data_IF_102459425857
#
_entry.id   IF_102459425857
#
_cell.length_a   1.000
_cell.length_b   1.000
_cell.length_c   1.000
_cell.angle_alpha   90.00
_cell.angle_beta   90.00
_cell.angle_gamma   90.00
#
_symmetry.space_group_name_H-M   'P 1'
#
loop_
_entity.id
_entity.type
_entity.pdbx_description
1 polymer ?
#
# COMPACT_ATOMS: atom_id res chain seq x y z
N UNK A 1 4.94 18.60 10.34
CA UNK A 1 5.26 20.38 10.68
C UNK A 1 4.07 21.65 10.24
N UNK A 2 3.31 21.93 10.94
CA UNK A 2 2.18 22.64 10.90
C UNK A 2 3.02 24.24 9.55
N UNK A 3 4.30 24.58 10.16
CA UNK A 3 4.70 25.36 9.39
C UNK A 3 4.72 24.90 7.92
N UNK A 4 5.07 23.13 7.57
CA UNK A 4 5.56 22.84 6.38
C UNK A 4 4.18 22.45 5.70
N UNK A 5 2.91 22.58 6.49
CA UNK A 5 1.35 22.44 5.88
C UNK A 5 1.06 23.69 5.31
N UNK A 6 1.53 25.02 5.98
CA UNK A 6 1.22 26.16 5.29
C UNK A 6 2.27 26.63 4.06
N UNK A 7 2.86 26.31 4.02
CA UNK A 7 4.30 26.86 2.92
C UNK A 7 3.77 26.51 1.62
N UNK A 8 4.33 26.99 0.43
CA UNK A 8 4.21 26.83 -1.27
C UNK A 8 2.51 26.09 -1.48
N UNK A 9 1.71 26.97 -0.96
CA UNK A 9 0.40 26.78 -1.32
C UNK A 9 -0.07 25.76 -1.04
N UNK A 10 0.29 25.16 -0.14
CA UNK A 10 -0.14 23.28 -0.22
C UNK A 10 -1.32 23.38 0.47
N UNK A 11 -2.15 24.20 1.64
CA UNK A 11 -3.50 24.17 1.95
C UNK A 11 -4.01 24.73 0.61
N UNK A 12 -4.02 24.94 0.03
CA UNK A 12 -5.12 25.75 -1.38
C UNK A 12 -4.65 24.77 -2.24
N UNK A 13 -3.98 24.23 -2.42
CA UNK A 13 -3.27 23.01 -3.56
C UNK A 13 -4.37 21.78 -2.81
N UNK A 14 -4.29 21.24 -1.83
CA UNK A 14 -5.44 20.20 -0.74
C UNK A 14 -6.75 20.36 -1.43
N UNK A 15 -6.93 21.55 -1.11
CA UNK A 15 -8.69 22.27 -1.49
C UNK A 15 -8.73 21.90 -2.68
N UNK A 16 -8.11 22.40 -3.66
CA UNK A 16 -8.42 22.80 -5.04
C UNK A 16 -8.59 20.96 -5.48
N UNK A 17 -7.65 20.13 -5.16
CA UNK A 17 -7.79 18.59 -5.60
C UNK A 17 -8.84 17.94 -5.19
N UNK A 18 -9.17 18.01 -3.82
CA UNK A 18 -10.87 18.16 -3.31
C UNK A 18 -11.63 18.43 -4.31
N UNK A 19 -11.97 19.93 -4.39
CA UNK A 19 -13.03 20.20 -5.42
C UNK A 19 -12.33 19.45 -7.29
N UNK A 20 -11.00 18.84 -7.54
CA UNK A 20 -11.02 18.51 -8.66
C UNK A 20 -11.65 16.95 -8.47
N UNK A 21 -11.63 16.54 -7.25
CA UNK A 21 -11.91 15.08 -7.63
C UNK A 21 -13.54 14.88 -7.42
N UNK A 22 -13.94 16.11 -6.47
CA UNK A 22 -15.68 15.83 -6.73
C UNK A 22 -16.36 15.96 -7.67
N UNK A 23 -15.50 17.11 -8.83
CA UNK A 23 -16.16 17.17 -10.02
C UNK A 23 -15.78 16.38 -11.31
N UNK A 24 -14.65 15.52 -10.95
CA UNK A 24 -14.96 14.01 -11.98
C UNK A 24 -15.50 13.12 -11.44
N UNK A 25 -16.26 12.78 -10.16
CA UNK A 25 -16.96 11.73 -9.55
C UNK A 25 -18.72 12.22 -10.09
N UNK A 26 -18.95 13.53 -10.07
CA UNK A 26 -20.00 13.66 -11.23
C UNK A 26 -20.24 13.54 -12.52
N UNK A 27 -18.85 13.51 -13.29
CA UNK A 27 -19.32 13.04 -14.49
C UNK A 27 -18.59 11.26 -14.59
N UNK A 28 -18.58 10.81 -13.55
CA UNK A 28 -18.04 9.52 -13.56
C UNK A 28 -19.73 8.67 -14.01
N UNK A 29 -19.18 7.70 -14.46
CA UNK A 29 -20.01 6.25 -14.80
C UNK A 29 -19.57 5.11 -14.61
N UNK A 30 -20.88 4.07 -14.40
CA UNK A 30 -20.56 2.94 -13.74
C UNK A 30 -19.50 2.37 -13.80
N UNK A 31 -18.76 1.63 -12.68
CA UNK A 31 -17.78 0.73 -13.03
C UNK A 31 -17.70 -0.38 -13.40
N UNK A 32 -17.45 -1.26 -14.40
CA UNK A 32 -17.47 -2.23 -14.87
C UNK A 32 -17.13 -3.53 -13.75
N UNK A 33 -17.70 -4.77 -13.86
CA UNK A 33 -17.64 -5.50 -13.03
C UNK A 33 -16.84 -6.62 -13.81
N UNK A 34 -15.76 -7.41 -13.08
CA UNK A 34 -15.41 -8.46 -13.40
C UNK A 34 -13.55 -8.58 -13.34
N UNK A 35 -12.84 -9.56 -13.80
CA UNK A 35 -11.36 -9.84 -13.91
C UNK A 35 -11.16 -8.78 -15.24
N UNK A 36 -9.68 -7.97 -14.81
CA UNK A 36 -9.34 -7.09 -15.80
C UNK A 36 -7.98 -6.40 -15.22
N UNK A 37 -7.51 -5.56 -16.29
CA UNK A 37 -6.08 -5.43 -16.54
C UNK A 37 -6.40 -4.18 -15.07
N UNK A 38 -5.53 -4.04 -13.97
CA UNK A 38 -5.85 -2.75 -13.45
C UNK A 38 -3.98 -1.58 -13.20
N UNK A 39 -4.03 -0.57 -13.82
CA UNK A 39 -2.96 0.13 -13.81
C UNK A 39 -3.45 0.82 -12.43
N UNK A 40 -2.34 0.92 -11.37
CA UNK A 40 -2.63 1.59 -9.94
C UNK A 40 -1.63 2.96 -9.91
N UNK A 41 -2.14 3.71 -10.03
CA UNK A 41 -1.08 5.68 -9.93
C UNK A 41 -0.08 5.41 -8.38
N UNK A 42 0.93 6.51 -9.27
CA UNK A 42 1.92 6.37 -7.73
C UNK A 42 1.33 6.72 -6.32
N UNK A 43 1.92 6.61 -5.69
CA UNK A 43 1.62 7.31 -4.44
C UNK A 43 0.69 6.73 -3.06
N UNK A 44 -0.35 6.86 -3.31
CA UNK A 44 -1.42 6.45 -1.98
C UNK A 44 -1.98 5.46 -2.23
N UNK A 45 -1.93 5.29 -3.59
CA UNK A 45 -2.34 3.67 -4.13
C UNK A 45 -1.96 2.58 -3.20
N UNK A 46 -0.25 2.90 -2.49
CA UNK A 46 0.43 1.98 -1.98
C UNK A 46 -0.02 1.42 -0.59
N UNK A 47 -1.14 1.90 -0.35
CA UNK A 47 -2.16 1.48 0.34
C UNK A 47 -2.59 0.00 0.16
N UNK A 48 -2.48 -0.34 -0.54
CA UNK A 48 -2.84 -1.63 -1.08
C UNK A 48 -1.43 -2.36 -1.00
N UNK A 49 0.02 -1.90 -0.49
CA UNK A 49 0.72 -2.63 0.01
C UNK A 49 0.57 -3.39 1.18
N UNK A 50 0.20 -1.71 2.08
CA UNK A 50 0.12 -1.83 3.28
C UNK A 50 -0.93 -2.80 3.68
N UNK A 51 -2.17 -3.03 3.51
CA UNK A 51 -2.98 -4.21 3.63
C UNK A 51 -2.42 -5.39 3.40
N UNK A 52 -1.97 -5.41 1.61
CA UNK A 52 -1.39 -6.84 0.91
C UNK A 52 -0.73 -7.65 2.00
N UNK A 53 0.49 -6.84 1.92
CA UNK A 53 2.10 -6.98 2.96
C UNK A 53 1.95 -7.08 3.75
N UNK A 54 1.85 -5.69 4.20
CA UNK A 54 1.90 -5.23 5.34
C UNK A 54 2.07 -5.91 6.75
N UNK A 55 0.53 -5.77 7.19
CA UNK A 55 0.24 -6.12 8.19
C UNK A 55 -0.02 -8.03 8.38
N UNK A 56 0.40 -8.44 6.74
CA UNK A 56 0.61 -10.26 6.74
C UNK A 56 2.11 -10.47 7.08
N UNK A 57 3.30 -9.20 7.57
CA UNK A 57 4.21 -9.58 7.39
C UNK A 57 4.71 -9.08 8.75
N UNK A 58 3.58 -8.78 10.16
CA UNK A 58 3.79 -8.24 10.80
C UNK A 58 4.48 -10.12 12.24
N UNK A 59 5.36 -9.95 12.95
CA UNK A 59 5.88 -10.64 13.27
C UNK A 59 4.71 -11.45 14.50
N UNK A 60 4.09 -10.93 15.24
CA UNK A 60 2.92 -11.64 16.25
C UNK A 60 1.92 -12.70 14.91
N UNK A 61 1.51 -12.11 13.73
CA UNK A 61 0.72 -12.94 12.98
C UNK A 61 1.28 -14.37 12.92
N UNK A 62 2.82 -13.61 12.35
CA UNK A 62 3.66 -14.75 11.45
C UNK A 62 3.88 -15.62 12.81
N UNK A 63 4.28 -15.36 14.17
CA UNK A 63 4.61 -16.22 15.26
C UNK A 63 3.72 -17.26 15.45
N UNK A 64 2.32 -16.71 15.67
CA UNK A 64 1.71 -17.85 15.89
C UNK A 64 0.39 -18.48 14.71
N UNK A 65 1.01 -18.24 13.65
CA UNK A 65 0.82 -19.17 12.60
C UNK A 65 -0.19 -18.91 11.65
N UNK A 66 -0.82 -17.28 12.26
CA UNK A 66 -2.24 -16.59 11.67
C UNK A 66 -1.97 -15.56 11.02
N UNK A 67 -1.08 -15.90 9.74
CA UNK A 67 -1.08 -14.50 8.92
C UNK A 67 -0.73 -15.15 7.44
N UNK A 68 -1.44 -15.30 6.70
CA UNK A 68 -1.53 -16.18 4.79
C UNK A 68 -0.23 -16.33 4.32
N UNK A 69 0.95 -15.36 5.16
CA UNK A 69 2.52 -15.65 4.64
C UNK A 69 3.28 -16.78 5.75
N UNK A 70 2.67 -16.85 6.92
CA UNK A 70 2.99 -17.69 7.98
C UNK A 70 3.81 -18.89 6.86
N UNK A 71 5.11 -19.13 7.38
CA UNK A 71 6.51 -20.06 6.75
C UNK A 71 6.62 -19.86 5.31
N UNK A 72 6.25 -18.60 4.90
CA UNK A 72 6.43 -18.31 3.40
C UNK A 72 8.21 -17.30 3.42
N UNK A 73 9.20 -17.68 4.69
CA UNK A 73 10.10 -17.12 4.44
C UNK A 73 11.13 -17.53 3.36
N UNK A 74 11.26 -16.68 2.71
CA UNK A 74 12.70 -17.34 1.45
C UNK A 74 11.53 -17.65 0.23
N UNK A 75 10.54 -17.79 0.23
CA UNK A 75 9.33 -18.42 -1.12
C UNK A 75 9.21 -17.45 -1.58
N UNK A 76 8.69 -17.44 -2.56
CA UNK A 76 8.16 -15.90 -3.91
C UNK A 76 6.69 -15.85 -3.27
N UNK A 77 6.25 -14.72 -3.22
CA UNK A 77 4.94 -13.87 -2.59
C UNK A 77 4.52 -12.82 -3.43
N UNK A 78 5.53 -12.72 -4.59
CA UNK A 78 5.02 -11.22 -5.47
C UNK A 78 5.99 -11.92 -7.16
N UNK A 79 5.21 -11.03 -8.03
CA UNK A 79 6.01 -10.91 -9.25
C UNK A 79 7.47 -10.70 -9.25
N UNK A 80 8.59 -11.53 -10.19
CA UNK A 80 10.07 -10.49 -10.19
C UNK A 80 9.83 -9.34 -10.72
N UNK A 81 11.05 -8.13 -10.06
CA UNK A 81 11.20 -6.96 -10.10
C UNK A 81 10.16 -6.37 -8.90
N UNK A 82 9.36 -7.29 -7.83
CA UNK A 82 9.01 -6.54 -6.89
C UNK A 82 9.93 -6.37 -5.70
N UNK A 83 10.15 -5.46 -5.17
CA UNK A 83 10.83 -5.22 -3.82
C UNK A 83 9.98 -4.23 -2.81
N UNK A 84 9.67 -4.81 -1.55
CA UNK A 84 8.83 -3.78 -0.82
C UNK A 84 9.63 -3.80 0.60
N UNK A 85 9.88 -2.47 1.25
CA UNK A 85 10.58 -1.93 2.68
C UNK A 85 9.54 -1.78 3.48
N UNK A 86 9.61 -1.40 4.68
CA UNK A 86 9.26 -1.08 5.77
C UNK A 86 10.55 0.31 5.88
N UNK A 87 10.02 1.64 5.93
CA UNK A 87 11.47 2.69 6.52
C UNK A 87 10.88 3.28 7.27
N UNK A 88 11.49 3.34 8.27
CA UNK A 88 11.08 4.10 9.50
C UNK A 88 12.39 5.15 9.52
N UNK A 89 13.11 5.50 8.86
CA UNK A 89 13.87 6.30 8.95
C UNK A 89 14.00 7.82 7.76
N UNK A 90 13.19 7.83 7.24
CA UNK A 90 12.64 8.08 6.05
C UNK A 90 12.37 10.22 6.49
N UNK A 91 13.62 10.73 6.58
CA UNK A 91 12.90 12.28 7.27
C UNK A 91 12.06 13.22 6.89
N UNK A 92 10.96 13.44 7.58
CA UNK A 92 9.77 14.33 8.01
C UNK A 92 8.75 13.22 7.30
N UNK A 93 8.95 12.18 7.46
CA UNK A 93 7.57 11.60 6.72
C UNK A 93 7.05 10.90 8.11
N UNK A 94 5.18 10.74 8.02
CA UNK A 94 4.26 10.56 9.16
C UNK A 94 4.49 9.05 10.05
N UNK A 95 4.94 8.02 9.54
CA UNK A 95 5.12 6.95 9.76
C UNK A 95 6.42 7.07 10.14
N UNK A 96 7.66 8.15 9.84
CA UNK A 96 8.98 7.69 10.47
C UNK A 96 9.53 7.88 11.72
N UNK A 97 10.46 7.43 12.55
CA UNK A 97 10.59 7.70 13.90
C UNK A 97 11.94 7.64 14.06
N UNK A 98 12.81 8.15 15.32
CA UNK A 98 14.50 7.81 15.47
C UNK A 98 14.29 6.31 15.89
N UNK A 99 13.73 6.11 17.26
CA UNK A 99 13.20 5.13 18.41
C UNK A 99 11.71 4.36 17.63
N UNK A 100 11.37 3.32 18.04
CA UNK A 100 10.35 2.71 18.20
C UNK A 100 9.87 2.82 20.13
N UNK A 101 8.85 2.00 20.25
CA UNK A 101 7.99 2.52 21.96
C UNK A 101 8.66 1.73 22.92
N UNK A 102 9.97 0.49 21.95
CA UNK A 102 10.66 -0.07 22.67
C UNK A 102 12.45 0.33 23.52
N UNK A 103 12.45 1.55 22.63
CA UNK A 103 13.96 2.18 22.33
C UNK A 103 14.88 1.17 21.45
N UNK A 104 13.99 0.57 20.07
CA UNK A 104 14.98 0.05 18.90
C UNK A 104 14.92 0.59 18.38
N UNK A 105 16.35 1.54 17.55
CA UNK A 105 16.38 2.19 15.79
C UNK A 105 15.14 1.87 15.19
N UNK A 106 15.25 2.77 14.58
CA UNK A 106 14.13 2.40 13.36
C UNK A 106 15.20 2.41 12.58
N UNK A 107 15.11 1.80 11.52
CA UNK A 107 15.74 1.03 9.97
C UNK A 107 14.97 0.70 8.81
N UNK A 108 15.93 0.46 7.78
CA UNK A 108 14.78 0.63 6.68
C UNK A 108 15.04 -1.54 6.50
N UNK A 109 13.97 -2.01 6.64
CA UNK A 109 13.60 -3.21 6.41
C UNK A 109 13.02 -4.29 5.22
N UNK A 110 13.71 -4.65 4.58
CA UNK A 110 13.33 -5.30 3.76
C UNK A 110 12.54 -6.53 3.75
N UNK A 111 11.14 -6.19 3.33
CA UNK A 111 10.32 -7.61 3.46
C UNK A 111 9.98 -8.25 2.30
N UNK A 112 10.28 -8.01 0.95
CA UNK A 112 10.32 -8.62 -0.34
C UNK A 112 11.19 -7.77 -1.24
N UNK A 113 12.00 -9.07 -1.72
CA UNK A 113 13.07 -8.04 -2.79
C UNK A 113 13.12 -9.85 -3.84
N UNK A 114 13.04 -8.77 -4.91
CA UNK A 114 12.81 -9.39 -6.35
C UNK A 114 11.31 -10.67 -5.97
N UNK A 115 10.33 -10.65 -5.25
CA UNK A 115 9.45 -11.13 -5.26
C UNK A 115 9.48 -11.98 -4.09
N UNK A 116 11.03 -12.34 -3.51
CA UNK A 116 10.92 -13.34 -2.47
C UNK A 116 10.75 -13.03 -1.05
N UNK A 117 10.11 -13.26 -0.46
CA UNK A 117 9.99 -13.11 1.24
C UNK A 117 11.42 -12.75 2.06
N UNK A 118 11.91 -11.70 2.32
CA UNK A 118 12.75 -11.67 3.39
C UNK A 118 12.82 -11.49 4.64
N UNK A 119 12.12 -10.59 5.11
CA UNK A 119 11.80 -9.89 6.65
C UNK A 119 10.50 -9.82 7.04
N UNK A 120 10.42 -9.84 8.20
CA UNK A 120 9.39 -9.17 9.14
C UNK A 120 9.40 -8.05 9.54
N UNK A 121 8.18 -7.53 10.36
CA UNK A 121 7.86 -6.71 11.19
C UNK A 121 7.93 -6.96 12.31
N UNK A 122 8.95 -6.40 13.32
CA UNK A 122 9.22 -7.23 14.32
C UNK A 122 9.64 -6.09 15.32
N UNK A 123 8.60 -6.60 16.58
CA UNK A 123 8.74 -5.90 17.91
C UNK A 123 9.83 -6.85 18.60
N UNK A 124 10.35 -6.27 19.74
CA UNK A 124 11.08 -7.04 20.39
C UNK A 124 10.96 -8.58 21.13
N UNK A 125 9.32 -8.14 21.20
CA UNK A 125 8.65 -9.77 21.57
C UNK A 125 8.73 -10.81 21.21
N UNK A 126 8.25 -10.32 19.99
CA UNK A 126 7.89 -11.09 19.05
C UNK A 126 9.03 -11.82 18.15
N UNK A 127 10.31 -10.76 18.05
CA UNK A 127 11.63 -11.38 17.62
C UNK A 127 12.32 -12.24 18.48
N UNK A 128 12.02 -11.82 19.89
CA UNK A 128 12.98 -13.04 21.00
C UNK A 128 12.63 -14.29 20.69
N UNK A 129 10.86 -14.16 20.55
CA UNK A 129 9.86 -15.53 20.52
C UNK A 129 10.99 -16.40 19.40
N UNK A 130 11.14 -15.59 18.20
CA UNK A 130 11.03 -16.42 16.89
C UNK A 130 12.73 -15.97 16.47
N UNK A 131 13.93 -15.97 17.01
CA UNK A 131 14.88 -15.96 17.39
C UNK A 131 15.57 -14.76 15.77
N UNK A 132 14.67 -14.21 15.89
CA UNK A 132 15.55 -12.95 15.14
C UNK A 132 15.49 -11.88 15.63
N UNK A 133 15.79 -10.76 15.32
CA UNK A 133 16.09 -9.28 15.16
C UNK A 133 15.27 -8.69 15.12
N UNK A 134 14.38 -7.54 16.61
CA UNK A 134 13.94 -6.51 16.26
C UNK A 134 13.82 -5.08 15.36
N UNK A 135 13.15 -4.69 14.54
CA UNK A 135 13.19 -4.31 13.27
C UNK A 135 12.66 -2.47 13.49
N UNK A 136 12.77 -2.09 15.35
CA UNK A 136 12.28 -0.30 15.16
C UNK A 136 10.67 -0.96 15.08
N UNK A 137 9.99 -1.77 15.32
CA UNK A 137 8.71 -1.63 14.69
C UNK A 137 8.00 -1.93 15.91
N UNK A 138 8.25 -1.68 16.80
CA UNK A 138 7.60 -2.31 18.41
C UNK A 138 6.59 -0.94 18.55
N UNK A 139 5.50 -0.56 18.01
CA UNK A 139 4.77 0.61 18.10
C UNK A 139 3.34 0.61 19.06
N UNK A 140 3.05 1.79 19.67
CA UNK A 140 1.95 2.19 20.00
C UNK A 140 1.11 3.52 19.94
N UNK A 141 -0.09 3.40 20.43
CA UNK A 141 -0.75 4.09 20.15
C UNK A 141 -0.58 5.54 21.44
N UNK A 142 -0.20 4.91 22.24
CA UNK A 142 0.03 6.02 23.54
C UNK A 142 0.60 5.09 24.70
N UNK A 143 1.30 5.78 26.01
CA UNK A 143 1.41 5.38 26.93
C UNK A 143 0.91 3.89 27.72
N UNK A 144 -0.82 4.37 27.75
CA UNK A 144 -1.85 3.15 27.61
C UNK A 144 -1.70 1.94 26.74
N UNK A 145 -0.88 1.78 26.44
CA UNK A 145 -1.24 0.45 25.35
C UNK A 145 0.19 0.07 25.55
N UNK A 146 0.01 -1.42 25.13
CA UNK A 146 1.48 -2.06 24.99
C UNK A 146 1.92 -2.04 23.49
N UNK A 147 3.17 -2.07 23.52
CA UNK A 147 3.76 -2.04 21.75
C UNK A 147 3.64 -3.50 21.45
N UNK A 148 3.61 -3.50 20.20
CA UNK A 148 3.00 -4.36 19.19
C UNK A 148 4.24 -4.16 17.96
N UNK A 149 4.11 -4.92 17.04
CA UNK A 149 4.69 -5.17 15.63
C UNK A 149 3.84 -4.14 14.45
N UNK A 150 3.95 -3.19 14.32
CA UNK A 150 2.96 -1.97 13.63
C UNK A 150 4.05 -1.62 12.06
N UNK A 151 3.92 -1.45 11.51
CA UNK A 151 4.59 -0.46 10.18
C UNK A 151 5.13 0.93 10.48
N UNK A 152 5.86 1.19 9.39
CA UNK A 152 6.23 2.89 9.55
C UNK A 152 5.53 3.17 8.13
N UNK A 153 6.98 3.23 7.45
CA UNK A 153 6.19 4.02 5.96
C UNK A 153 6.87 2.11 5.20
N UNK A 154 6.06 1.94 4.60
CA UNK A 154 5.76 0.74 3.58
C UNK A 154 5.62 0.82 2.31
N UNK A 155 6.32 0.57 1.02
CA UNK A 155 6.51 1.20 0.13
C UNK A 155 7.20 0.21 -1.08
N UNK A 156 6.76 0.34 -2.07
CA UNK A 156 7.41 -0.53 -3.19
C UNK A 156 8.69 0.31 -4.24
N UNK A 157 9.46 -0.25 -4.21
CA UNK A 157 10.97 0.87 -4.98
C UNK A 157 10.40 0.57 -6.18
N UNK A 158 11.24 1.72 -7.13
CA UNK A 158 10.78 2.18 -8.30
C UNK A 158 11.55 0.85 -9.12
N UNK A 159 10.92 0.84 -10.48
CA UNK A 159 11.19 -0.27 -11.76
C UNK A 159 11.58 0.43 -12.44
N UNK A 160 11.67 -0.26 -14.02
CA UNK A 160 12.06 0.73 -14.69
C UNK A 160 11.50 1.17 -15.73
N UNK A 161 10.25 0.71 -15.94
CA UNK A 161 8.51 1.34 -16.76
C UNK A 161 8.53 3.01 -16.95
N UNK A 162 8.54 3.39 -17.86
CA UNK A 162 7.82 4.60 -18.14
C UNK A 162 6.15 4.65 -18.12
N UNK A 163 5.66 5.32 -16.85
CA UNK A 163 4.08 5.45 -16.96
C UNK A 163 3.31 5.26 -17.50
N UNK A 164 3.65 6.41 -18.41
CA UNK A 164 3.27 6.35 -19.99
C UNK A 164 3.33 5.10 -20.74
N UNK A 165 4.25 4.29 -20.97
CA UNK A 165 4.61 3.20 -21.44
C UNK A 165 3.89 1.71 -20.78
N UNK A 166 3.42 1.74 -19.32
CA UNK A 166 2.39 1.17 -18.42
C UNK A 166 0.89 0.89 -19.18
N UNK A 167 0.87 2.79 -19.09
CA UNK A 167 -0.54 2.84 -20.31
C UNK A 167 -0.98 2.03 -21.31
N UNK A 168 -0.11 2.38 -22.26
CA UNK A 168 0.05 2.33 -23.62
C UNK A 168 -0.17 1.01 -23.63
N UNK A 169 0.21 -0.38 -22.82
CA UNK A 169 0.02 -2.00 -23.03
C UNK A 169 -0.93 -1.82 -22.65
N UNK A 170 -2.30 -1.29 -21.75
CA UNK A 170 -2.73 -1.80 -21.70
C UNK A 170 -4.18 -1.62 -22.60
N UNK A 171 -4.89 -2.70 -23.68
CA UNK A 171 -5.57 -2.54 -24.52
C UNK A 171 -7.11 -2.22 -23.71
N UNK A 172 -7.40 -2.72 -22.66
CA UNK A 172 -8.69 -2.65 -22.19
C UNK A 172 -8.00 -2.76 -20.09
N UNK A 173 -8.65 -1.93 -19.92
CA UNK A 173 -8.44 -2.05 -17.94
C UNK A 173 -8.83 -0.70 -17.14
N UNK A 174 -8.56 -0.53 -16.07
CA UNK A 174 -8.76 0.37 -14.72
C UNK A 174 -7.77 1.31 -14.42
N UNK A 175 -7.62 2.54 -14.35
CA UNK A 175 -6.58 3.29 -14.37
C UNK A 175 -6.87 4.11 -13.01
N UNK A 176 -6.79 3.20 -11.49
CA UNK A 176 -7.03 3.70 -10.52
C UNK A 176 -6.33 4.54 -9.43
N UNK A 177 -6.33 5.70 -9.17
CA UNK A 177 -5.54 6.89 -8.89
C UNK A 177 -5.79 7.34 -7.49
N UNK A 178 -6.95 7.02 -6.69
CA UNK A 178 -6.69 7.20 -5.50
C UNK A 178 -7.85 6.24 -4.90
N UNK A 179 -7.94 6.16 -3.49
CA UNK A 179 -8.50 4.87 -2.45
C UNK A 179 -9.18 5.84 -1.55
N UNK A 180 -10.74 5.62 -1.27
CA UNK A 180 -11.01 5.95 -0.01
C UNK A 180 -11.00 5.60 1.17
N UNK A 181 -10.45 3.81 0.68
CA UNK A 181 -10.52 3.55 2.32
C UNK A 181 -10.24 1.54 1.49
N UNK A 182 -9.73 0.65 2.98
CA UNK A 182 -9.89 -0.41 1.99
C UNK A 182 -9.67 -1.50 3.49
N UNK A 183 -9.64 -2.81 3.47
CA UNK A 183 -10.14 -3.38 4.51
C UNK A 183 -8.75 -4.94 4.12
N UNK A 184 -8.07 -5.05 5.41
CA UNK A 184 -7.66 -6.96 5.14
C UNK A 184 -8.25 -8.11 5.89
N UNK A 185 -8.09 -9.22 5.56
CA UNK A 185 -8.73 -10.41 6.67
C UNK A 185 -7.31 -10.77 6.52
N UNK A 186 -6.46 -10.43 7.65
CA UNK A 186 -5.08 -10.79 7.38
C UNK A 186 -4.55 -12.36 7.15
N UNK A 187 -5.64 -13.43 8.03
CA UNK A 187 -5.55 -15.04 7.59
C UNK A 187 -5.51 -15.40 6.50
N UNK A 188 -6.60 -14.82 5.86
CA UNK A 188 -6.24 -15.80 4.53
C UNK A 188 -5.86 -14.25 3.18
N UNK A 189 -5.42 -12.84 3.95
CA UNK A 189 -4.74 -12.20 2.80
C UNK A 189 -5.66 -11.72 2.09
N UNK A 190 -7.08 -11.99 1.89
CA UNK A 190 -8.02 -11.16 1.33
C UNK A 190 -8.21 -9.83 1.77
N UNK A 191 -8.61 -8.54 0.55
CA UNK A 191 -8.57 -7.10 0.68
C UNK A 191 -9.81 -6.65 -0.32
N UNK A 192 -10.27 -5.74 0.23
CA UNK A 192 -11.34 -4.98 -0.69
C UNK A 192 -11.08 -3.94 -0.66
N UNK A 193 -10.62 -3.02 -1.44
CA UNK A 193 -10.48 -0.99 -1.68
C UNK A 193 -11.34 -0.81 -2.07
N UNK A 194 -11.72 0.52 -2.03
CA UNK A 194 -12.83 1.11 -2.64
C UNK A 194 -12.05 2.50 -3.46
N UNK A 195 -12.18 2.26 -4.69
CA UNK A 195 -11.35 3.61 -5.57
C UNK A 195 -12.35 4.79 -5.47
N UNK A 196 -11.16 5.75 -4.92
CA UNK A 196 -12.14 6.95 -4.89
C UNK A 196 -12.11 7.70 -6.51
N UNK A 197 -10.97 7.89 -6.90
CA UNK A 197 -10.82 8.42 -8.38
C UNK A 197 -10.47 7.14 -9.11
N UNK A 198 -11.49 6.54 -10.44
CA UNK A 198 -10.72 5.73 -11.24
C UNK A 198 -11.02 5.84 -12.51
N UNK A 199 -10.33 5.73 -13.58
CA UNK A 199 -10.88 5.47 -15.40
C UNK A 199 -10.84 4.62 -15.97
N UNK A 200 -11.37 4.39 -17.26
CA UNK A 200 -11.12 3.61 -18.28
C UNK A 200 -10.49 3.84 -18.92
N UNK A 201 -9.49 2.60 -19.40
CA UNK A 201 -8.38 2.36 -19.87
C UNK A 201 -9.06 1.54 -21.28
N UNK A 202 -8.67 2.37 -22.46
CA UNK A 202 -9.60 2.02 -23.55
C UNK A 202 -8.05 2.41 -24.66
N UNK A 203 -7.80 1.38 -25.50
CA UNK A 203 -6.62 1.40 -26.52
C UNK A 203 -5.12 2.04 -25.52
N UNK A 204 -4.80 2.13 -24.63
CA UNK A 204 -3.72 2.67 -24.01
C UNK A 204 -3.73 4.17 -23.72
N UNK A 205 -4.84 4.58 -23.77
CA UNK A 205 -5.67 5.66 -23.27
C UNK A 205 -6.32 5.91 -22.24
N UNK A 206 -6.45 7.08 -21.28
CA UNK A 206 -7.74 7.38 -20.14
C UNK A 206 -8.24 7.90 -20.74
N UNK A 207 -9.59 7.40 -20.26
CA UNK A 207 -10.57 7.75 -21.10
C UNK A 207 -11.64 8.47 -20.12
N UNK A 208 -12.86 7.91 -19.82
CA UNK A 208 -13.93 8.21 -19.20
C UNK A 208 -13.32 8.07 -17.49
N UNK A 209 -14.14 8.68 -16.67
CA UNK A 209 -13.73 8.40 -15.17
C UNK A 209 -14.74 7.83 -14.51
N UNK A 210 -15.15 6.49 -13.24
CA UNK A 210 -15.58 5.83 -13.43
C UNK A 210 -15.74 6.18 -11.55
N UNK A 211 -17.15 5.66 -11.64
CA UNK A 211 -17.57 5.47 -9.86
C UNK A 211 -18.00 3.99 -9.48
N UNK A 212 -18.03 3.69 -8.26
CA UNK A 212 -18.37 2.56 -7.87
C UNK A 212 -17.32 1.31 -8.10
N UNK A 213 -15.92 1.84 -8.70
CA UNK A 213 -14.69 0.39 -9.01
C UNK A 213 -14.68 -0.32 -7.12
N UNK A 214 -14.32 -1.30 -7.12
CA UNK A 214 -13.63 -1.85 -5.61
C UNK A 214 -13.26 -2.87 -6.45
N UNK A 215 -11.65 -2.83 -5.79
CA UNK A 215 -11.07 -3.63 -6.43
C UNK A 215 -10.69 -4.67 -4.76
N UNK A 216 -10.94 -6.15 -5.30
CA UNK A 216 -10.91 -7.06 -4.67
C UNK A 216 -9.94 -8.00 -5.09
N UNK A 217 -9.02 -9.10 -4.03
CA UNK A 217 -7.98 -10.14 -3.95
C UNK A 217 -7.79 -10.38 -2.88
N UNK A 218 -6.11 -11.50 -3.05
CA UNK A 218 -5.93 -12.06 -1.97
C UNK A 218 -3.99 -11.09 -2.08
N UNK A 219 -3.75 -11.07 -1.22
CA UNK A 219 -2.17 -10.20 -1.76
C UNK A 219 -1.05 -10.97 -1.81
N UNK A 220 -1.18 -12.35 -1.46
CA UNK A 220 -0.22 -13.29 -1.85
C UNK A 220 -0.37 -13.67 -3.61
N UNK A 221 -1.89 -14.00 -3.84
CA UNK A 221 -2.19 -13.93 -5.54
C UNK A 221 -1.87 -12.60 -6.42
N UNK A 222 -2.43 -11.46 -5.91
CA UNK A 222 -2.49 -9.96 -6.67
C UNK A 222 -1.16 -9.66 -6.98
N UNK A 223 -0.06 -9.77 -6.06
CA UNK A 223 1.31 -9.35 -6.28
C UNK A 223 2.02 -10.11 -7.38
N UNK A 224 1.44 -11.21 -7.00
CA UNK A 224 2.21 -12.05 -8.31
C UNK A 224 1.74 -11.42 -9.47
N UNK A 225 0.66 -10.92 -9.70
CA UNK A 225 0.00 -10.50 -11.17
C UNK A 225 0.78 -9.02 -11.52
N UNK A 226 1.68 -8.92 -10.72
CA UNK A 226 2.43 -7.63 -11.01
C UNK A 226 3.17 -7.78 -12.18
N UNK A 227 2.78 -7.41 -13.30
CA UNK A 227 3.61 -7.19 -14.57
C UNK A 227 4.30 -6.45 -15.41
N UNK A 228 4.17 -5.27 -14.77
CA UNK A 228 5.42 -4.21 -14.99
C UNK A 228 4.93 -2.81 -14.00
N UNK A 229 6.25 -2.22 -13.34
CA UNK A 229 7.05 -1.33 -12.21
C UNK A 229 7.49 -0.02 -13.16
N UNK A 230 6.65 1.22 -12.50
CA UNK A 230 6.82 2.71 -12.97
C UNK A 230 8.47 2.72 -12.31
N UNK A 231 8.94 3.89 -12.96
CA UNK A 231 10.16 4.63 -12.63
C UNK A 231 9.76 5.86 -11.75
N UNK A 232 8.51 5.75 -11.44
CA UNK A 232 7.74 7.07 -11.01
C UNK A 232 7.18 6.82 -9.49
N UNK A 233 8.17 6.55 -8.56
CA UNK A 233 8.29 6.43 -7.37
C UNK A 233 7.88 7.48 -6.54
N UNK A 234 6.57 7.40 -6.06
CA UNK A 234 5.88 8.28 -4.61
C UNK A 234 5.50 8.08 -3.51
N UNK A 235 5.90 8.81 -2.59
CA UNK A 235 5.26 8.56 -1.33
C UNK A 235 3.87 9.24 -0.90
N UNK A 236 2.74 8.75 -0.32
CA UNK A 236 1.45 9.78 0.11
C UNK A 236 1.78 10.94 0.77
N UNK A 237 1.05 11.46 0.60
CA UNK A 237 0.99 12.93 0.98
C UNK A 237 0.72 12.92 2.89
N UNK A 238 1.12 12.23 3.67
CA UNK A 238 1.05 12.05 5.00
C UNK A 238 -0.16 12.01 5.68
N UNK A 239 -1.05 11.17 5.64
CA UNK A 239 -2.22 11.03 6.02
C UNK A 239 -2.65 9.53 6.49
N UNK A 240 -1.54 8.59 6.17
CA UNK A 240 -2.27 7.37 6.33
C UNK A 240 -2.07 7.31 7.94
N UNK A 241 -3.31 6.27 8.72
CA UNK A 241 -3.55 5.94 9.82
C UNK A 241 -3.96 4.72 9.99
N UNK A 242 -2.93 3.67 10.78
CA UNK A 242 -3.24 2.24 10.58
C UNK A 242 -3.83 1.80 12.12
N UNK A 243 -5.07 0.98 11.75
CA UNK A 243 -5.57 0.35 12.90
C UNK A 243 -5.22 -1.14 13.32
N UNK A 244 -4.99 -1.54 14.29
CA UNK A 244 -4.66 -2.74 14.94
C UNK A 244 -5.14 -2.86 16.54
N UNK A 245 -5.89 -3.96 16.73
CA UNK A 245 -6.29 -4.23 18.08
C UNK A 245 -6.52 -3.20 19.18
N UNK A 246 -7.98 -2.42 18.27
CA UNK A 246 -8.17 -1.19 18.40
C UNK A 246 -7.06 0.11 19.47
N UNK A 247 -5.69 0.39 18.51
CA UNK A 247 -4.89 0.99 18.93
C UNK A 247 -4.29 1.61 17.41
N UNK A 248 -4.27 3.20 17.41
CA UNK A 248 -4.20 3.70 15.97
C UNK A 248 -2.76 4.49 16.05
N UNK A 249 -1.66 3.91 14.99
CA UNK A 249 -0.62 4.86 14.67
C UNK A 249 -0.53 5.48 13.44
N UNK A 250 0.15 6.57 13.60
CA UNK A 250 0.56 7.08 12.19
C UNK A 250 1.80 6.74 10.99
N UNK A 251 1.45 6.03 9.90
CA UNK A 251 1.85 5.68 9.17
C UNK A 251 2.17 6.14 7.62
N UNK A 252 2.95 5.95 6.70
CA UNK A 252 3.13 6.42 5.14
C UNK A 252 2.99 4.62 4.78
N UNK A 253 2.40 5.10 3.10
CA UNK A 253 2.26 4.34 2.10
C UNK A 253 2.88 5.01 0.91
N UNK A 254 3.70 4.22 0.16
CA UNK A 254 3.69 4.59 -1.46
C UNK A 254 4.15 3.28 -2.64
N UNK A 255 4.28 4.18 -3.67
CA UNK A 255 4.45 3.06 -4.61
C UNK A 255 4.99 3.82 -5.97
N UNK A 256 5.20 3.06 -6.76
CA UNK A 256 5.58 3.35 -8.47
C UNK A 256 3.94 2.92 -8.80
N UNK A 257 3.76 4.28 -10.18
CA UNK A 257 2.80 3.14 -11.12
C UNK A 257 3.19 1.82 -11.67
N UNK A 258 1.71 1.19 -10.77
CA UNK A 258 1.86 -0.83 -11.27
C UNK A 258 1.10 -1.16 -12.23
N UNK A 259 1.20 -2.31 -12.89
CA UNK A 259 0.25 -2.97 -14.06
C UNK A 259 0.32 -4.28 -13.30
N UNK A 260 -1.30 -4.06 -12.77
CA UNK A 260 -1.50 -5.85 -12.48
C UNK A 260 -2.62 -6.46 -13.47
N UNK A 261 -2.41 -7.62 -13.31
CA UNK A 261 -2.94 -8.57 -14.54
C UNK A 261 -4.03 -8.66 -13.63
N UNK A 262 -5.37 -9.40 -14.60
CA UNK A 262 -6.37 -10.20 -14.22
C UNK A 262 -6.60 -10.13 -12.49
N UNK A 263 -6.75 -8.78 -11.98
CA UNK A 263 -7.36 -8.10 -10.72
C UNK A 263 -9.10 -8.20 -10.25
N UNK A 264 -9.86 -8.75 -9.82
CA UNK A 264 -11.06 -8.42 -9.73
C UNK A 264 -11.79 -6.84 -9.28
N UNK A 265 -12.27 -6.31 -9.79
CA UNK A 265 -13.15 -5.34 -10.18
C UNK A 265 -14.40 -5.71 -10.09
N UNK A 266 -15.38 -4.96 -8.76
CA UNK A 266 -16.36 -5.02 -8.45
C UNK A 266 -16.74 -3.58 -8.83
N UNK A 267 -17.90 -3.53 -9.67
CA UNK A 267 -18.60 -2.86 -10.30
C UNK A 267 -20.17 -2.40 -10.04
N UNK A 268 -20.78 -1.19 -10.60
CA UNK A 268 -22.62 -0.78 -10.38
C UNK A 268 -22.75 -0.90 -11.99
N UNK A 269 -21.89 -1.09 -12.81
CA UNK A 269 -22.74 -1.42 -14.33
C UNK A 269 -22.81 -2.16 -14.11
N UNK A 270 -24.77 -2.77 -14.55
CA UNK A 270 -25.59 -3.64 -14.67
C UNK A 270 -25.20 -4.72 -16.14
#
# INVERSE_FOLDING_TARGET
DLVELLKDDRARRIAREAVRSALVNLDAVDAPAGNMTVVLGPGWPGVLLHEAIGHGFEGDFNRKGTSAFSGSMGQRVAARGVTIVDDGTLAGRRGSLSVDDEGTPSQCTVLVEDGIMKGLIQDKFNARLMGMKATGNGRRESFAHLPMPRMTNTYMLAGQHEPDEILRSVKRGLYAVNFGGGQVDITNGKFVFSASEAYLIEDGKITRPVKGATLIGAGSEVLKQVSMIGNDLKLDEGVGVCGKDGQSVPVGVGQPTLRIDNLTVGGTAA
#
